data_IF_359981180753
#
_entry.id   IF_359981180753
#
_cell.length_a   1.000
_cell.length_b   1.000
_cell.length_c   1.000
_cell.angle_alpha   90.00
_cell.angle_beta   90.00
_cell.angle_gamma   90.00
#
_symmetry.space_group_name_H-M   'P 1'
#
loop_
_entity.id
_entity.type
_entity.pdbx_description
1 polymer ?
#
# COMPACT_ATOMS: atom_id res chain seq x y z
N UNK A 1 -28.85 38.66 31.06
CA UNK A 1 -28.93 38.25 29.92
C UNK A 1 -28.26 38.70 28.87
N UNK A 2 -28.18 39.79 29.08
CA UNK A 2 -26.77 40.60 27.80
C UNK A 2 -25.24 40.02 28.26
N UNK A 3 -25.14 39.49 28.95
CA UNK A 3 -24.08 38.56 29.55
C UNK A 3 -23.23 37.50 28.79
N UNK A 4 -24.54 37.24 29.21
CA UNK A 4 -24.79 35.35 28.54
C UNK A 4 -24.84 35.09 27.25
N UNK A 5 -25.46 35.94 26.81
CA UNK A 5 -25.18 36.32 25.18
C UNK A 5 -23.97 36.76 24.76
N UNK A 6 -23.74 37.57 25.21
CA UNK A 6 -21.88 38.13 24.97
C UNK A 6 -20.87 36.73 24.92
N UNK A 7 -21.06 36.13 25.83
CA UNK A 7 -20.22 35.15 26.14
C UNK A 7 -20.51 33.65 25.38
N UNK A 8 -21.49 33.37 24.72
CA UNK A 8 -21.88 32.44 23.53
C UNK A 8 -21.54 32.73 22.15
N UNK A 9 -21.54 34.21 22.09
CA UNK A 9 -21.03 34.69 20.78
C UNK A 9 -19.60 34.68 20.67
N UNK A 10 -19.07 34.66 21.75
CA UNK A 10 -17.32 34.69 22.38
C UNK A 10 -17.14 33.31 21.79
N UNK A 11 -17.57 32.44 22.13
CA UNK A 11 -17.51 30.78 22.17
C UNK A 11 -17.83 30.35 21.03
N UNK A 12 -18.79 30.77 19.94
CA UNK A 12 -18.94 30.54 18.77
C UNK A 12 -17.81 31.28 17.69
N UNK A 13 -17.55 32.32 18.39
CA UNK A 13 -16.27 33.02 17.45
C UNK A 13 -15.04 32.07 17.88
N UNK A 14 -14.79 31.48 18.68
CA UNK A 14 -13.49 30.69 19.03
C UNK A 14 -13.48 29.47 18.65
N UNK A 15 -14.73 28.81 18.14
CA UNK A 15 -14.74 27.24 17.80
C UNK A 15 -14.62 27.72 16.02
N UNK A 16 -15.21 28.98 14.94
CA UNK A 16 -14.82 29.15 14.23
C UNK A 16 -13.74 29.54 13.51
N UNK A 17 -12.54 29.94 14.52
CA UNK A 17 -11.20 29.98 14.45
C UNK A 17 -10.46 28.74 14.69
N UNK A 18 -10.55 27.68 14.78
CA UNK A 18 -9.95 26.41 14.53
C UNK A 18 -9.95 25.88 12.93
N UNK A 19 -9.25 26.87 12.42
CA UNK A 19 -8.65 26.93 10.82
C UNK A 19 -8.91 25.61 10.59
N UNK A 20 -9.72 25.07 9.51
CA UNK A 20 -9.38 24.52 8.10
C UNK A 20 -7.75 24.64 8.23
N UNK A 21 -6.59 23.54 8.71
CA UNK A 21 -5.92 23.80 8.14
C UNK A 21 -5.79 22.94 6.70
N UNK A 22 -6.06 23.05 5.76
CA UNK A 22 -5.67 22.59 4.57
C UNK A 22 -4.60 21.80 4.80
N UNK A 23 -4.90 20.19 4.67
CA UNK A 23 -3.53 19.31 4.51
C UNK A 23 -3.39 19.73 3.27
N UNK A 24 -2.17 20.62 3.22
CA UNK A 24 -1.04 20.50 1.90
C UNK A 24 -0.84 19.63 1.49
N UNK A 25 -1.26 18.31 0.47
CA UNK A 25 -1.48 16.89 0.07
C UNK A 25 0.13 17.80 -1.08
N UNK A 26 1.56 17.91 -0.36
CA UNK A 26 2.76 17.70 -1.00
C UNK A 26 2.48 17.54 -2.65
N UNK A 27 2.26 18.46 -3.61
CA UNK A 27 2.64 18.04 -5.24
C UNK A 27 3.48 16.92 -5.29
N UNK A 28 3.16 15.86 -5.77
CA UNK A 28 3.93 15.01 -6.29
C UNK A 28 4.06 14.71 -7.80
N UNK A 29 4.64 15.35 -8.46
CA UNK A 29 5.06 14.77 -9.89
C UNK A 29 6.10 13.69 -9.85
N UNK A 30 5.73 12.61 -10.51
CA UNK A 30 6.09 11.51 -11.69
C UNK A 30 5.97 11.49 -12.76
N UNK A 31 7.11 10.38 -13.52
CA UNK A 31 6.81 10.45 -14.76
C UNK A 31 7.83 8.95 -15.08
N UNK A 32 7.14 8.06 -16.25
CA UNK A 32 8.18 6.98 -16.52
C UNK A 32 8.94 7.38 -17.59
N UNK A 33 10.33 6.81 -17.78
CA UNK A 33 11.06 6.95 -19.21
C UNK A 33 10.38 6.02 -20.64
N UNK A 34 9.03 5.50 -20.01
CA UNK A 34 8.18 4.74 -21.11
C UNK A 34 7.09 4.43 -20.60
N UNK A 35 6.23 5.37 -21.28
CA UNK A 35 4.64 5.10 -20.80
C UNK A 35 4.07 4.08 -21.37
N UNK A 36 4.94 3.19 -22.06
CA UNK A 36 4.18 1.64 -23.07
C UNK A 36 5.20 0.93 -23.40
N UNK A 37 5.05 -0.34 -23.29
CA UNK A 37 5.76 -1.65 -23.62
C UNK A 37 5.42 -2.59 -24.38
N UNK A 38 5.38 -2.70 -25.23
CA UNK A 38 4.73 -3.76 -25.85
C UNK A 38 5.40 -5.17 -25.68
N UNK A 39 4.64 -6.10 -25.23
CA UNK A 39 5.47 -7.29 -25.08
C UNK A 39 4.84 -8.34 -26.37
N UNK A 40 5.65 -9.13 -26.84
CA UNK A 40 5.44 -9.28 -28.60
C UNK A 40 6.10 -10.96 -27.81
N UNK A 41 6.48 -11.68 -28.91
CA UNK A 41 7.17 -13.21 -28.56
C UNK A 41 8.67 -13.35 -28.61
N UNK A 42 9.21 -11.51 -28.93
CA UNK A 42 10.70 -11.71 -29.25
C UNK A 42 10.85 -11.11 -27.55
N UNK A 43 10.26 -10.67 -26.69
CA UNK A 43 10.42 -9.45 -26.10
C UNK A 43 11.06 -10.98 -24.01
N UNK A 44 12.17 -9.91 -24.29
CA UNK A 44 13.56 -10.73 -23.54
C UNK A 44 13.68 -9.17 -22.25
N UNK A 45 12.18 -8.46 -22.03
CA UNK A 45 12.57 -7.66 -20.71
C UNK A 45 12.75 -6.14 -20.91
N UNK A 46 12.50 -5.58 -20.19
CA UNK A 46 13.03 -3.92 -20.61
C UNK A 46 13.51 -3.38 -19.63
N UNK A 47 14.57 -1.93 -19.51
CA UNK A 47 14.72 -1.38 -18.32
C UNK A 47 13.81 -0.55 -17.94
N UNK A 48 13.18 0.02 -17.03
CA UNK A 48 12.38 1.13 -16.97
C UNK A 48 12.64 2.05 -15.43
N UNK A 49 12.94 3.40 -16.08
CA UNK A 49 13.31 4.30 -14.97
C UNK A 49 11.93 5.35 -14.43
N UNK A 50 11.35 5.16 -13.03
CA UNK A 50 10.80 6.02 -12.63
C UNK A 50 11.49 6.95 -12.18
N UNK A 51 10.62 8.56 -13.03
CA UNK A 51 11.50 9.89 -12.24
C UNK A 51 10.64 10.60 -11.23
N UNK A 52 10.85 11.64 -10.54
CA UNK A 52 9.66 12.44 -10.02
C UNK A 52 10.71 13.68 -9.51
N UNK A 53 9.45 14.53 -8.82
CA UNK A 53 10.06 15.90 -7.71
C UNK A 53 8.45 15.26 -6.67
N UNK A 54 8.99 16.06 -5.39
CA UNK A 54 7.81 16.02 -4.36
C UNK A 54 7.95 17.47 -3.60
N UNK A 55 7.10 18.05 -3.80
CA UNK A 55 6.58 19.60 -3.13
C UNK A 55 6.92 19.01 -1.48
N UNK A 56 8.17 19.12 -0.75
CA UNK A 56 8.23 18.73 0.33
C UNK A 56 9.47 19.29 1.18
N UNK A 57 9.43 19.31 2.89
CA UNK A 57 10.80 19.19 3.50
C UNK A 57 11.82 18.92 2.98
N UNK A 58 13.12 19.33 3.40
CA UNK A 58 14.22 18.95 3.21
C UNK A 58 14.40 18.12 4.47
N UNK A 59 13.94 16.46 4.33
CA UNK A 59 13.74 15.12 5.30
C UNK A 59 12.88 14.65 5.09
N UNK A 60 11.94 14.44 4.32
CA UNK A 60 10.70 14.38 4.40
C UNK A 60 11.03 12.72 3.18
N UNK A 61 10.68 11.66 3.94
CA UNK A 61 10.20 10.44 3.57
C UNK A 61 9.32 10.11 2.03
N UNK A 62 10.25 9.13 1.26
CA UNK A 62 9.21 9.06 0.38
C UNK A 62 8.92 7.13 0.25
N UNK A 63 7.95 7.04 -0.47
CA UNK A 63 7.72 5.23 -0.02
C UNK A 63 7.08 5.27 -1.43
N UNK A 64 7.35 4.14 -1.90
CA UNK A 64 6.48 3.45 -4.11
C UNK A 64 6.72 2.32 -3.25
N UNK A 65 5.32 1.82 -3.94
CA UNK A 65 4.98 0.42 -3.89
C UNK A 65 4.66 0.09 -5.61
N UNK A 66 5.95 -0.79 -5.54
CA UNK A 66 5.22 -1.81 -7.06
C UNK A 66 4.51 -2.91 -6.54
N UNK A 67 3.32 -2.73 -7.42
CA UNK A 67 2.11 -3.97 -7.89
C UNK A 67 2.04 -4.34 -8.91
N UNK A 68 2.25 -5.71 -9.15
CA UNK A 68 1.45 -5.96 -10.15
C UNK A 68 0.34 -7.14 -10.35
N UNK A 69 -0.36 -7.31 -11.37
CA UNK A 69 -1.66 -7.41 -11.55
C UNK A 69 -1.95 -8.84 -10.77
N UNK A 70 -2.96 -8.99 -9.87
CA UNK A 70 -3.61 -9.98 -8.96
C UNK A 70 -3.83 -11.19 -9.99
N UNK A 71 -3.21 -12.31 -9.56
CA UNK A 71 -2.89 -13.78 -9.31
C UNK A 71 -3.36 -14.35 -8.76
N UNK A 72 -4.16 -15.39 -8.36
CA UNK A 72 -4.00 -17.06 -7.59
C UNK A 72 -2.72 -17.67 -7.50
N UNK A 73 -2.24 -18.32 -6.22
CA UNK A 73 -0.85 -18.60 -6.05
C UNK A 73 -1.58 -19.75 -4.83
N UNK A 74 -0.69 -21.03 -5.29
CA UNK A 74 -0.77 -22.36 -4.34
C UNK A 74 0.27 -22.43 -3.72
N UNK A 75 0.49 -22.12 -2.78
CA UNK A 75 1.42 -22.35 -1.55
C UNK A 75 1.09 -23.86 -0.60
N UNK A 76 2.10 -24.82 -0.99
CA UNK A 76 1.98 -26.30 -0.88
C UNK A 76 2.89 -26.50 0.08
N UNK A 77 2.31 -27.20 1.23
CA UNK A 77 3.41 -28.03 2.15
C UNK A 77 4.03 -29.03 2.11
N UNK A 78 4.94 -29.21 1.96
CA UNK A 78 5.66 -30.49 2.09
C UNK A 78 5.93 -31.35 3.49
N UNK A 79 5.45 -32.39 3.92
CA UNK A 79 6.06 -33.28 5.11
C UNK A 79 6.66 -34.44 4.06
N UNK A 80 7.67 -34.78 4.98
CA UNK A 80 8.17 -36.36 4.93
C UNK A 80 7.58 -37.09 5.09
N UNK A 81 7.00 -39.05 4.84
CA UNK A 81 6.30 -39.47 5.30
C UNK A 81 6.81 -40.68 4.32
N UNK A 82 7.38 -41.78 5.62
CA UNK A 82 7.88 -42.99 5.42
C UNK A 82 9.29 -43.02 4.28
N UNK A 83 9.67 -41.89 4.50
CA UNK A 83 11.35 -41.15 3.99
C UNK A 83 10.66 -40.57 2.06
N UNK A 84 9.15 -39.98 1.86
CA UNK A 84 9.05 -39.59 0.51
C UNK A 84 8.59 -38.44 0.82
N UNK A 85 9.28 -37.34 0.44
CA UNK A 85 8.82 -35.78 0.63
C UNK A 85 6.71 -35.70 -0.87
N UNK A 86 6.03 -35.56 0.26
CA UNK A 86 5.08 -35.48 -0.38
C UNK A 86 3.87 -34.09 -0.23
N UNK A 87 3.24 -33.65 -1.15
CA UNK A 87 2.66 -32.44 -0.53
C UNK A 87 1.54 -32.74 0.22
N UNK A 88 1.29 -32.34 1.40
CA UNK A 88 0.64 -33.05 2.14
C UNK A 88 -0.85 -31.39 2.63
N UNK A 89 -0.90 -30.28 2.20
CA UNK A 89 -1.53 -29.47 2.80
C UNK A 89 -1.52 -28.35 1.04
N UNK A 90 -2.40 -27.85 0.74
CA UNK A 90 -2.25 -27.37 -0.43
C UNK A 90 -3.49 -25.99 -0.22
N UNK A 91 -2.86 -24.25 0.14
CA UNK A 91 -3.54 -22.89 0.30
C UNK A 91 -3.61 -22.99 -1.02
N UNK A 92 -4.92 -22.08 -1.53
CA UNK A 92 -4.82 -21.31 -2.93
C UNK A 92 -4.81 -19.75 -2.12
N UNK A 93 -4.18 -18.83 -2.17
CA UNK A 93 -4.38 -17.49 -2.19
C UNK A 93 -4.55 -16.65 -2.82
N UNK A 94 -5.73 -15.94 -3.10
CA UNK A 94 -6.61 -15.56 -4.38
C UNK A 94 -6.20 -13.78 -4.20
N UNK A 95 -6.27 -13.69 -5.63
CA UNK A 95 -5.96 -12.31 -5.92
C UNK A 95 -4.64 -11.55 -5.26
N UNK A 96 -3.31 -12.00 -5.48
CA UNK A 96 -2.17 -12.01 -4.84
C UNK A 96 -1.40 -11.13 -6.00
N UNK A 97 -1.39 -9.72 -5.59
CA UNK A 97 -0.27 -9.21 -6.62
C UNK A 97 0.96 -10.19 -7.20
N UNK A 98 0.95 -10.15 -8.55
CA UNK A 98 1.93 -11.26 -9.07
C UNK A 98 3.39 -10.75 -8.93
N UNK A 99 3.89 -9.22 -8.21
CA UNK A 99 4.78 -8.41 -8.14
C UNK A 99 3.95 -7.59 -6.67
N UNK A 100 5.10 -7.59 -5.77
CA UNK A 100 4.72 -6.94 -4.27
C UNK A 100 6.26 -6.10 -3.79
N UNK A 101 6.79 -4.52 -3.99
CA UNK A 101 8.01 -4.12 -3.47
C UNK A 101 8.02 -2.72 -3.50
N UNK A 102 7.97 -2.98 -1.87
CA UNK A 102 8.15 -1.83 -1.48
C UNK A 102 10.03 -0.84 -1.43
N UNK A 103 9.65 0.09 -1.86
CA UNK A 103 11.42 1.22 -1.60
C UNK A 103 10.49 2.47 -0.92
N UNK A 104 11.33 2.70 0.16
CA UNK A 104 11.49 3.31 1.42
C UNK A 104 12.75 4.22 1.56
N UNK A 105 12.58 5.80 1.83
CA UNK A 105 13.67 6.07 2.50
C UNK A 105 14.00 5.87 3.53
N UNK A 106 13.31 5.51 4.59
CA UNK A 106 13.07 5.25 5.87
C UNK A 106 12.27 3.83 5.68
N UNK A 107 12.17 3.31 7.13
CA UNK A 107 11.29 2.33 7.53
C UNK A 107 9.71 2.36 7.94
N UNK A 108 9.37 1.88 6.98
CA UNK A 108 7.19 2.49 6.82
C UNK A 108 6.65 2.43 8.19
N UNK A 109 7.23 1.88 9.16
CA UNK A 109 6.45 2.30 10.81
C UNK A 109 7.04 3.68 11.06
N UNK A 110 7.93 4.32 10.46
CA UNK A 110 8.36 5.84 10.91
C UNK A 110 7.94 6.20 9.87
N UNK A 111 7.75 6.20 8.37
CA UNK A 111 6.66 7.39 7.45
C UNK A 111 5.80 7.55 7.56
N UNK A 112 4.20 6.20 8.24
CA UNK A 112 3.21 6.44 8.27
C UNK A 112 3.07 5.49 9.04
N UNK A 113 1.70 5.89 10.30
CA UNK A 113 1.26 5.38 10.89
C UNK A 113 0.25 4.19 10.92
N UNK A 114 0.16 3.16 11.52
CA UNK A 114 -0.45 2.13 11.14
C UNK A 114 -2.09 2.42 10.62
N UNK A 115 -2.57 3.27 10.90
CA UNK A 115 -3.92 3.07 10.38
C UNK A 115 -3.85 3.81 8.70
N UNK A 116 -3.07 4.33 8.39
CA UNK A 116 -2.26 5.24 7.42
C UNK A 116 -2.06 4.06 6.14
N UNK A 117 -1.05 3.18 6.93
CA UNK A 117 -0.66 2.21 5.70
C UNK A 117 -1.94 1.14 5.76
N UNK A 118 -2.79 0.80 6.69
CA UNK A 118 -3.94 -0.10 6.31
C UNK A 118 -4.77 0.51 5.16
N UNK A 119 -5.38 2.13 5.68
CA UNK A 119 -5.72 2.72 4.49
C UNK A 119 -5.75 2.61 2.93
N UNK A 120 -4.19 2.95 3.17
CA UNK A 120 -3.91 2.89 1.62
C UNK A 120 -3.34 1.10 1.16
N UNK A 121 -3.41 0.24 2.13
CA UNK A 121 -3.03 -1.14 1.52
C UNK A 121 -1.21 -1.18 1.46
N UNK A 122 -0.33 -0.40 2.56
CA UNK A 122 0.84 -0.91 2.08
C UNK A 122 1.38 -1.35 3.41
N UNK A 123 2.21 -2.62 3.04
CA UNK A 123 2.75 -3.66 3.77
C UNK A 123 2.28 -4.99 3.54
N UNK A 124 2.30 -5.97 3.20
CA UNK A 124 1.82 -7.35 2.93
C UNK A 124 0.83 -7.71 4.37
N UNK A 125 1.07 -6.90 5.20
CA UNK A 125 -0.06 -7.36 6.15
C UNK A 125 -1.68 -6.47 5.96
N UNK A 126 -1.29 -5.63 5.30
CA UNK A 126 -2.33 -4.58 4.80
C UNK A 126 -3.45 -4.99 3.32
N UNK A 127 -2.45 -5.82 2.40
CA UNK A 127 -3.02 -5.75 0.71
C UNK A 127 -4.09 -7.10 1.46
N UNK A 128 -4.48 -7.79 2.52
CA UNK A 128 -6.04 -8.03 2.42
C UNK A 128 -5.77 -9.66 1.71
N UNK A 129 -4.62 -10.29 1.91
CA UNK A 129 -4.37 -11.29 1.02
C UNK A 129 -5.54 -12.53 1.95
N UNK A 130 -5.87 -13.33 1.26
CA UNK A 130 -7.07 -14.17 1.22
C UNK A 130 -6.74 -16.16 0.81
N UNK A 131 -7.19 -16.47 2.06
CA UNK A 131 -6.86 -18.05 1.32
C UNK A 131 -8.44 -18.89 0.73
N UNK A 132 -8.71 -19.44 -0.12
CA UNK A 132 -9.96 -19.90 -0.68
C UNK A 132 -10.22 -21.34 0.60
N UNK A 133 -11.73 -20.93 0.75
CA UNK A 133 -11.65 -22.17 1.94
C UNK A 133 -11.57 -23.46 0.82
N UNK A 134 -10.78 -24.60 1.83
CA UNK A 134 -10.35 -25.53 1.19
C UNK A 134 -11.37 -26.54 0.72
N UNK A 135 -11.29 -26.92 -0.39
CA UNK A 135 -11.91 -27.87 -1.13
C UNK A 135 -11.38 -29.74 -0.32
N UNK A 136 -11.42 -29.91 0.77
CA UNK A 136 -11.23 -31.57 1.26
C UNK A 136 -10.71 -32.38 -0.44
N UNK A 137 -9.22 -32.58 -0.51
CA UNK A 137 -8.74 -33.67 -1.53
C UNK A 137 -9.23 -34.57 -1.02
N UNK A 138 -10.21 -35.82 -1.28
CA UNK A 138 -11.21 -36.97 -0.58
C UNK A 138 -10.23 -37.93 -0.85
#
# INVERSE_FOLDING_TARGET
MIRARQFILGFILLLGMTGLAEANSGRLVADLSKSNIAITSGFHGTDLLLFGAVDGAVGDDILVVISGPPTDIAQRRKANRAGIWINVETNIWQKVPSLYTILATSPINKIASPETLASLEIGTNNIGLKIAAETPVA
#
